data_IF_634032649284
#
_entry.id   IF_634032649284
#
_cell.length_a   1.000
_cell.length_b   1.000
_cell.length_c   1.000
_cell.angle_alpha   90.00
_cell.angle_beta   90.00
_cell.angle_gamma   90.00
#
_symmetry.space_group_name_H-M   'P 1'
#
loop_
_entity.id
_entity.type
_entity.pdbx_description
1 polymer ?
#
# COMPACT_ATOMS: atom_id res chain seq x y z
N UNK A 1 13.15 2.23 -13.22
CA UNK A 1 13.25 4.18 -12.96
C UNK A 1 11.58 4.57 -12.19
N UNK A 2 12.57 5.39 -10.70
CA UNK A 2 10.90 6.18 -10.27
C UNK A 2 10.83 7.10 -10.38
N UNK A 3 9.50 7.17 -10.85
CA UNK A 3 8.77 8.46 -11.38
C UNK A 3 8.29 8.74 -9.69
N UNK A 4 8.93 10.26 -9.50
CA UNK A 4 8.54 11.02 -8.09
C UNK A 4 7.79 12.31 -8.71
N UNK A 5 7.01 12.96 -7.76
CA UNK A 5 6.54 14.04 -8.38
C UNK A 5 5.36 14.22 -7.68
N UNK A 6 5.13 15.80 -7.37
CA UNK A 6 3.83 16.09 -7.06
C UNK A 6 2.36 15.82 -7.65
N UNK A 7 1.43 15.58 -7.11
CA UNK A 7 -0.43 15.12 -7.58
C UNK A 7 -0.82 16.51 -7.06
N UNK A 8 -1.18 16.97 -8.38
CA UNK A 8 -2.13 18.49 -8.26
C UNK A 8 -3.69 17.59 -8.46
N UNK A 9 -4.41 17.55 -7.59
CA UNK A 9 -5.46 17.31 -7.91
C UNK A 9 -6.45 18.07 -8.68
N UNK A 10 -7.10 17.40 -9.54
CA UNK A 10 -8.53 18.41 -10.27
C UNK A 10 -9.64 18.66 -9.17
N UNK A 11 -9.74 17.94 -8.71
CA UNK A 11 -10.50 18.47 -7.05
C UNK A 11 -10.07 18.08 -5.92
N UNK A 12 -9.56 19.44 -5.65
CA UNK A 12 -8.72 19.58 -4.24
C UNK A 12 -9.76 19.15 -2.78
N UNK A 13 -11.18 19.39 -3.07
CA UNK A 13 -11.90 19.33 -2.30
C UNK A 13 -12.19 18.07 -1.58
N UNK A 14 -11.83 16.86 -2.96
CA UNK A 14 -11.98 15.55 -2.41
C UNK A 14 -11.18 15.05 -1.18
N UNK A 15 -9.86 15.63 -1.29
CA UNK A 15 -8.66 15.38 -0.98
C UNK A 15 -8.60 15.59 0.86
N UNK A 16 -8.35 14.47 1.74
CA UNK A 16 -8.76 15.20 3.06
C UNK A 16 -7.14 15.00 3.62
N UNK A 17 -6.48 15.92 3.66
CA UNK A 17 -5.35 16.25 3.84
C UNK A 17 -4.72 17.95 3.12
N UNK A 18 -3.76 18.31 3.19
CA UNK A 18 -2.96 19.14 2.51
C UNK A 18 -3.06 18.48 1.07
N UNK A 19 -3.92 19.28 0.18
CA UNK A 19 -3.66 19.06 -1.56
C UNK A 19 -2.62 19.46 -2.05
N UNK A 20 -1.87 20.23 -1.52
CA UNK A 20 -0.33 20.97 -1.97
C UNK A 20 0.84 19.93 -1.74
N UNK A 21 0.77 19.13 -0.91
CA UNK A 21 1.70 17.96 -0.54
C UNK A 21 1.35 16.62 -0.66
N UNK A 22 0.57 16.08 -1.51
CA UNK A 22 0.65 15.05 -2.32
C UNK A 22 1.53 14.80 -3.34
N UNK A 23 1.87 13.31 -2.86
CA UNK A 23 3.57 12.92 -3.49
C UNK A 23 3.32 11.58 -3.99
N UNK A 24 3.37 11.60 -5.11
CA UNK A 24 3.77 9.90 -5.90
C UNK A 24 4.94 9.70 -6.31
N UNK A 25 5.16 8.32 -5.81
CA UNK A 25 6.42 7.53 -5.57
C UNK A 25 6.58 6.94 -7.01
N UNK A 26 5.02 6.56 -7.54
CA UNK A 26 5.59 5.72 -9.07
C UNK A 26 4.25 6.27 -9.90
N UNK A 27 4.65 5.43 -11.15
CA UNK A 27 3.51 5.87 -12.18
C UNK A 27 1.90 5.13 -11.57
N UNK A 28 2.52 4.03 -10.61
CA UNK A 28 1.54 3.64 -10.17
C UNK A 28 0.31 4.11 -9.30
N UNK A 29 1.15 4.94 -8.38
CA UNK A 29 0.62 5.66 -7.37
C UNK A 29 -0.16 6.80 -8.23
N UNK A 30 0.55 7.36 -9.49
CA UNK A 30 -0.14 8.57 -9.99
C UNK A 30 -1.70 8.40 -10.43
N UNK A 31 -1.26 6.92 -11.02
CA UNK A 31 -2.61 6.79 -11.74
C UNK A 31 -3.52 6.38 -10.92
N UNK A 32 -3.51 5.60 -9.84
CA UNK A 32 -4.73 5.78 -8.84
C UNK A 32 -5.23 6.67 -8.06
N UNK A 33 -3.91 7.93 -7.91
CA UNK A 33 -4.37 9.18 -7.09
C UNK A 33 -5.48 9.61 -8.57
N UNK A 34 -5.27 10.05 -9.50
CA UNK A 34 -6.09 10.20 -11.05
C UNK A 34 -7.50 10.14 -10.72
N UNK A 35 -7.43 8.26 -10.55
CA UNK A 35 -8.58 7.80 -11.01
C UNK A 35 -9.68 8.40 -9.25
N UNK A 36 -9.05 8.46 -8.39
CA UNK A 36 -9.88 8.41 -6.99
C UNK A 36 -10.40 9.88 -6.91
N UNK A 37 -9.20 10.82 -7.75
CA UNK A 37 -10.12 12.29 -7.73
C UNK A 37 -10.67 12.66 -8.76
N UNK A 38 -11.06 11.91 -9.83
CA UNK A 38 -12.02 11.93 -10.80
C UNK A 38 -13.22 11.12 -10.85
N UNK A 39 -13.24 10.04 -9.89
CA UNK A 39 -14.08 9.04 -10.01
C UNK A 39 -15.25 9.82 -9.02
N UNK A 40 -16.56 9.69 -9.53
CA UNK A 40 -17.90 10.24 -8.93
C UNK A 40 -18.52 9.65 -7.63
N UNK A 41 -17.92 8.22 -7.40
CA UNK A 41 -18.45 7.81 -6.75
C UNK A 41 -17.83 7.84 -5.23
N UNK A 42 -16.20 8.92 -5.36
CA UNK A 42 -15.41 8.60 -4.22
C UNK A 42 -15.83 10.11 -3.70
N UNK A 43 -16.07 10.18 -2.21
CA UNK A 43 -16.44 11.50 -1.70
C UNK A 43 -15.09 12.06 -0.76
N UNK A 44 -14.24 11.00 -0.44
CA UNK A 44 -12.77 11.87 -0.29
C UNK A 44 -11.67 10.80 -0.15
N UNK A 45 -10.76 11.27 -0.32
CA UNK A 45 -9.37 10.07 -0.27
C UNK A 45 -8.15 11.09 0.25
N UNK A 46 -7.17 9.96 0.80
CA UNK A 46 -6.20 10.27 1.03
C UNK A 46 -4.71 9.74 0.78
N UNK A 47 -3.57 10.76 1.00
CA UNK A 47 -2.40 9.23 0.63
C UNK A 47 -1.68 9.61 2.11
N UNK A 48 -0.82 8.17 2.58
CA UNK A 48 0.08 8.62 3.47
C UNK A 48 -0.27 9.22 4.64
N UNK A 49 -1.49 10.14 5.13
CA UNK A 49 -2.37 10.54 6.30
C UNK A 49 -2.56 9.81 7.45
N UNK A 50 -2.77 8.55 7.46
CA UNK A 50 -2.93 7.48 8.04
C UNK A 50 -2.17 7.15 8.95
N UNK A 51 -1.64 6.78 9.74
CA UNK A 51 -0.91 5.47 11.23
C UNK A 51 -1.27 4.83 11.16
N UNK A 52 -1.05 3.75 10.94
CA UNK A 52 -1.49 1.85 10.79
C UNK A 52 0.03 1.65 12.51
N UNK A 53 -0.33 1.72 13.61
CA UNK A 53 0.48 0.85 14.46
C UNK A 53 0.55 -0.50 14.00
N UNK A 54 1.76 -1.12 13.91
CA UNK A 54 2.19 -2.58 14.02
C UNK A 54 3.24 -3.34 14.37
N UNK A 55 2.63 -4.80 14.77
CA UNK A 55 3.90 -5.13 15.17
C UNK A 55 5.25 -5.99 14.39
N UNK A 56 6.25 -5.19 14.13
CA UNK A 56 7.40 -6.17 12.97
C UNK A 56 7.75 -7.37 13.33
N UNK A 57 7.22 -8.85 12.77
CA UNK A 57 7.36 -9.91 13.01
C UNK A 57 9.39 -10.07 13.16
N UNK A 58 10.05 -9.36 12.24
CA UNK A 58 11.70 -9.05 12.52
C UNK A 58 11.72 -9.24 13.64
N UNK A 59 11.49 -7.56 14.50
CA UNK A 59 12.44 -7.50 16.23
C UNK A 59 11.21 -7.38 17.06
N UNK A 60 10.13 -7.95 16.96
CA UNK A 60 8.94 -7.71 17.55
C UNK A 60 8.55 -6.38 18.45
N UNK A 61 9.08 -4.87 17.52
CA UNK A 61 9.39 -3.75 18.14
C UNK A 61 7.36 -3.30 17.47
N UNK A 62 6.88 -2.29 17.80
CA UNK A 62 5.91 -1.34 17.27
C UNK A 62 6.72 -0.64 15.92
N UNK A 63 5.86 -0.62 14.81
CA UNK A 63 6.46 0.26 13.68
C UNK A 63 4.75 0.72 13.39
N UNK A 64 5.35 1.99 12.43
CA UNK A 64 4.20 2.84 11.94
C UNK A 64 4.29 2.46 10.22
N UNK A 65 2.92 2.08 10.02
CA UNK A 65 2.29 1.64 8.87
C UNK A 65 1.48 3.10 7.88
N UNK A 66 1.82 3.42 6.94
CA UNK A 66 0.97 4.19 6.27
C UNK A 66 1.03 4.14 5.13
N UNK A 67 -0.79 3.38 5.04
CA UNK A 67 -1.64 2.97 3.87
C UNK A 67 -0.95 3.82 2.54
N UNK A 68 -0.94 3.50 1.35
CA UNK A 68 -0.43 3.79 0.50
C UNK A 68 -1.81 5.51 -0.15
N UNK A 69 -3.05 4.77 -0.17
CA UNK A 69 -4.36 5.65 -0.03
C UNK A 69 -5.55 4.92 0.70
N UNK A 70 -6.09 5.67 0.83
CA UNK A 70 -7.30 5.79 2.11
C UNK A 70 -8.60 5.90 1.42
N UNK A 71 -9.79 5.69 0.92
CA UNK A 71 -10.78 5.74 -0.23
C UNK A 71 -11.63 5.64 0.84
N UNK A 72 -12.83 7.18 0.57
CA UNK A 72 -14.11 7.01 1.64
C UNK A 72 -15.26 7.18 -0.02
N UNK A 73 -15.85 6.16 -0.34
CA UNK A 73 -16.39 6.13 -1.47
C UNK A 73 -17.92 5.24 -1.21
N UNK A 74 -19.04 5.61 -2.29
CA UNK A 74 -20.29 4.90 -2.21
C UNK A 74 -19.78 3.60 -2.89
N UNK A 75 -21.07 2.38 -2.84
CA UNK A 75 -20.67 1.08 -3.40
C UNK A 75 -21.85 1.41 -4.03
N UNK A 76 -22.16 0.22 -5.09
CA UNK A 76 -23.22 -0.27 -5.93
C UNK A 76 -24.99 -0.04 -5.30
N UNK A 77 -24.65 0.00 -4.17
CA UNK A 77 -25.99 -0.04 -3.08
C UNK A 77 -25.95 1.25 -2.72
N UNK A 78 -25.15 2.63 -2.98
CA UNK A 78 -25.20 3.43 -2.29
C UNK A 78 -24.44 4.04 -0.49
N UNK A 79 -24.03 2.00 -0.35
CA UNK A 79 -23.58 2.25 0.99
C UNK A 79 -22.38 3.26 1.21
N UNK A 80 -21.92 3.88 2.13
CA UNK A 80 -20.62 4.12 2.05
C UNK A 80 -19.52 3.61 2.98
N UNK A 81 -18.64 3.19 2.19
CA UNK A 81 -17.31 2.77 2.54
C UNK A 81 -16.09 3.21 2.47
N UNK A 82 -15.04 2.84 3.96
CA UNK A 82 -13.83 3.58 3.31
C UNK A 82 -13.02 2.01 3.19
N UNK A 83 -11.83 2.41 2.18
CA UNK A 83 -11.15 1.60 1.73
C UNK A 83 -9.69 2.01 1.75
N UNK A 84 -8.81 0.83 2.44
CA UNK A 84 -7.30 1.52 2.28
C UNK A 84 -6.59 0.56 0.93
N UNK A 85 -6.12 1.05 0.22
CA UNK A 85 -5.28 0.65 -0.59
C UNK A 85 -3.68 0.72 -0.75
N UNK A 86 -3.26 -0.60 -1.26
CA UNK A 86 -1.66 -0.90 -1.03
C UNK A 86 -1.58 -0.85 -2.52
N UNK A 87 -0.10 -0.01 -2.81
CA UNK A 87 0.13 -0.59 -4.17
C UNK A 87 1.69 -1.24 -4.90
N UNK A 88 1.42 -2.36 -4.55
CA UNK A 88 2.50 -2.97 -4.93
C UNK A 88 2.74 -3.79 -6.17
N UNK A 89 4.53 -4.30 -6.29
CA UNK A 89 4.38 -4.96 -7.73
C UNK A 89 3.41 -6.18 -7.80
N UNK A 90 3.37 -7.10 -8.59
CA UNK A 90 1.87 -8.38 -8.29
C UNK A 90 3.20 -9.43 -7.73
N UNK A 91 3.87 -9.57 -7.51
CA UNK A 91 5.18 -10.34 -7.33
C UNK A 91 5.34 -9.93 -5.03
N UNK A 92 4.75 -8.84 -4.81
CA UNK A 92 4.40 -9.05 -3.61
C UNK A 92 3.09 -9.32 -3.16
N UNK A 93 2.32 -9.02 -4.09
CA UNK A 93 0.63 -9.50 -3.68
C UNK A 93 0.27 -10.90 -3.18
N UNK A 94 1.62 -11.51 -3.23
CA UNK A 94 1.40 -13.15 -3.19
C UNK A 94 2.73 -13.70 -2.00
N UNK A 95 2.47 -15.09 -1.42
CA UNK A 95 3.85 -15.49 -0.42
C UNK A 95 4.55 -15.71 -1.64
N UNK A 96 5.66 -15.86 -0.94
CA UNK A 96 6.77 -16.27 -1.97
C UNK A 96 6.49 -17.65 -2.28
N UNK A 97 7.15 -18.29 -3.56
CA UNK A 97 6.86 -19.05 -3.47
C UNK A 97 8.07 -20.59 -3.31
N UNK A 98 7.83 -21.55 -2.59
CA UNK A 98 8.84 -22.82 -1.99
C UNK A 98 9.80 -22.93 -3.26
N UNK A 99 9.14 -23.17 -4.34
CA UNK A 99 10.04 -23.63 -5.95
C UNK A 99 11.12 -22.91 -5.77
N UNK A 100 11.45 -21.47 -5.22
CA UNK A 100 12.66 -20.56 -5.75
C UNK A 100 13.66 -20.84 -4.41
N UNK A 101 13.38 -21.19 -3.09
CA UNK A 101 14.19 -22.02 -2.07
C UNK A 101 15.44 -22.11 -2.43
N UNK A 102 15.77 -23.58 -2.91
CA UNK A 102 16.90 -24.40 -3.08
C UNK A 102 17.42 -23.81 -4.43
N UNK A 103 17.72 -22.43 -5.05
CA UNK A 103 18.06 -21.92 -6.43
C UNK A 103 19.58 -22.03 -6.32
N UNK A 104 20.54 -22.23 -5.08
CA UNK A 104 21.96 -22.27 -4.94
C UNK A 104 22.61 -23.83 -5.29
N UNK A 105 23.37 -23.34 -5.75
CA UNK A 105 24.47 -24.42 -6.29
C UNK A 105 24.53 -25.61 -5.06
N UNK A 106 24.57 -25.16 -4.05
CA UNK A 106 25.01 -25.59 -2.48
C UNK A 106 23.82 -26.08 -1.58
N UNK A 107 22.77 -26.22 -2.41
CA UNK A 107 21.27 -26.42 -1.77
C UNK A 107 20.58 -25.97 -0.55
N UNK A 108 21.62 -24.77 -0.24
CA UNK A 108 21.29 -23.17 0.64
C UNK A 108 20.17 -22.58 0.33
N UNK A 109 19.36 -22.51 1.11
CA UNK A 109 17.91 -21.80 0.66
C UNK A 109 18.86 -20.10 0.08
N UNK A 110 17.89 -19.61 -0.72
CA UNK A 110 18.54 -18.62 -1.77
C UNK A 110 18.39 -17.17 -0.65
N UNK A 111 19.14 -16.45 -0.61
CA UNK A 111 19.06 -14.99 0.21
C UNK A 111 18.18 -14.46 -0.30
N UNK A 112 17.90 -13.97 -1.63
CA UNK A 112 16.60 -13.99 -1.80
C UNK A 112 15.27 -13.99 -1.58
N UNK A 113 15.27 -15.83 -1.69
CA UNK A 113 13.79 -16.09 -0.82
C UNK A 113 13.91 -15.82 0.59
N UNK A 114 14.95 -15.87 1.31
CA UNK A 114 14.92 -15.43 2.68
C UNK A 114 14.19 -13.89 2.39
N UNK A 115 15.03 -13.10 2.04
CA UNK A 115 14.53 -11.97 2.46
C UNK A 115 13.17 -11.69 1.45
N UNK A 116 12.46 -12.40 0.40
CA UNK A 116 11.12 -12.65 0.41
C UNK A 116 10.14 -12.75 0.93
N UNK A 117 10.65 -13.53 1.91
CA UNK A 117 10.24 -14.65 3.23
C UNK A 117 9.87 -13.18 4.28
N UNK A 118 10.94 -12.70 4.40
CA UNK A 118 10.79 -11.29 5.42
C UNK A 118 9.52 -10.33 5.20
N UNK A 119 9.90 -9.69 4.06
CA UNK A 119 9.11 -8.60 2.97
C UNK A 119 7.93 -9.11 3.16
N UNK A 120 7.46 -10.67 2.96
CA UNK A 120 5.91 -10.69 2.74
C UNK A 120 5.47 -11.12 4.64
N UNK A 121 6.11 -11.72 5.49
CA UNK A 121 5.86 -11.08 7.05
C UNK A 121 5.69 -9.85 7.46
N UNK A 122 6.36 -9.11 6.81
CA UNK A 122 6.17 -7.81 7.64
C UNK A 122 4.80 -6.68 6.83
N UNK A 123 4.50 -7.10 5.56
CA UNK A 123 3.75 -6.79 4.87
C UNK A 123 2.20 -7.41 5.67
N UNK A 124 2.17 -8.88 5.91
CA UNK A 124 0.93 -9.45 6.06
C UNK A 124 0.58 -8.94 7.64
N UNK A 125 1.70 -8.35 8.51
CA UNK A 125 1.33 -7.78 10.16
C UNK A 125 1.01 -6.82 9.58
N UNK A 126 1.18 -5.53 8.73
CA UNK A 126 1.10 -4.37 8.26
C UNK A 126 -0.65 -4.75 8.07
N UNK A 127 -0.78 -5.09 6.98
CA UNK A 127 -2.68 -5.77 6.48
C UNK A 127 -3.17 -6.29 7.79
N UNK A 128 -2.79 -7.24 8.55
CA UNK A 128 -3.55 -7.40 9.55
C UNK A 128 -4.10 -6.35 10.75
N UNK A 129 -3.00 -5.45 10.96
CA UNK A 129 -3.29 -4.18 11.78
C UNK A 129 -4.05 -3.09 11.05
N UNK A 130 -3.54 -3.21 9.54
CA UNK A 130 -4.79 -2.02 8.93
C UNK A 130 -6.11 -2.45 9.08
N UNK A 131 -6.69 -3.71 8.98
CA UNK A 131 -7.99 -3.89 9.22
C UNK A 131 -8.55 -3.87 10.04
N UNK A 132 -7.55 -4.46 11.19
CA UNK A 132 -8.23 -3.80 12.60
C UNK A 132 -8.27 -2.32 13.20
N UNK A 133 -7.70 -1.35 12.54
CA UNK A 133 -7.45 -0.13 12.55
C UNK A 133 -8.85 0.59 12.25
#
# INVERSE_FOLDING_TARGET
>A
MAYKGRFRPKNPNKYKGDPTKIIYRSLWEFKVFKYVDTHPDVIWWQSEEVVVPYRSPIDGKIHRYFPDVVVHKKDNLGNLNTIMIEIKPSAQCRPPDPKNKNKTKTGRVSRRYLNEVKTWGVNEAKWKAAKHY
#
